data_IF_062068517464
#
_entry.id   IF_062068517464
#
_cell.length_a   1.000
_cell.length_b   1.000
_cell.length_c   1.000
_cell.angle_alpha   90.00
_cell.angle_beta   90.00
_cell.angle_gamma   90.00
#
_symmetry.space_group_name_H-M   'P 1'
#
loop_
_entity.id
_entity.type
_entity.pdbx_description
1 polymer ?
#
# COMPACT_ATOMS: atom_id res chain seq x y z
N UNK A 1 -29.96 -7.52 -5.42
CA UNK A 1 -28.92 -8.54 -5.99
C UNK A 1 -28.09 -7.24 -6.53
N UNK A 2 -27.02 -7.88 -6.56
CA UNK A 2 -25.82 -6.95 -7.33
C UNK A 2 -26.09 -6.97 -8.91
N UNK A 3 -26.16 -5.85 -9.26
CA UNK A 3 -25.68 -5.67 -10.72
C UNK A 3 -24.74 -6.24 -11.35
N UNK A 4 -25.04 -7.13 -12.90
CA UNK A 4 -24.57 -7.44 -13.36
C UNK A 4 -24.87 -7.62 -15.05
N UNK A 5 -23.80 -7.90 -16.24
CA UNK A 5 -24.04 -8.16 -17.30
C UNK A 5 -23.05 -9.66 -18.28
N UNK A 6 -23.35 -10.12 -19.00
CA UNK A 6 -22.23 -10.15 -19.80
C UNK A 6 -21.29 -10.06 -20.48
N UNK A 7 -19.99 -10.17 -20.37
CA UNK A 7 -19.11 -9.31 -21.29
C UNK A 7 -19.20 -9.79 -22.83
N UNK A 8 -20.02 -9.42 -23.67
CA UNK A 8 -19.61 -9.75 -25.27
C UNK A 8 -18.74 -9.18 -26.00
N UNK A 9 -18.57 -7.74 -25.62
CA UNK A 9 -18.06 -7.02 -26.24
C UNK A 9 -16.36 -7.31 -27.02
N UNK A 10 -16.30 -7.07 -28.33
CA UNK A 10 -14.34 -7.24 -28.73
C UNK A 10 -13.64 -6.04 -28.63
N UNK A 11 -13.43 -5.58 -27.50
CA UNK A 11 -13.08 -4.01 -26.98
C UNK A 11 -11.88 -4.73 -25.72
N UNK A 12 -11.16 -3.94 -26.20
CA UNK A 12 -9.52 -4.26 -25.00
C UNK A 12 -9.77 -4.44 -24.02
N UNK A 13 -10.27 -4.05 -22.72
CA UNK A 13 -10.94 -4.62 -21.76
C UNK A 13 -11.46 -5.69 -21.17
N UNK A 14 -12.48 -5.93 -22.52
CA UNK A 14 -13.63 -6.92 -22.79
C UNK A 14 -12.61 -7.90 -22.88
N UNK A 15 -11.62 -7.85 -24.03
CA UNK A 15 -10.93 -9.16 -24.39
C UNK A 15 -9.77 -9.40 -23.12
N UNK A 16 -9.34 -8.75 -22.62
CA UNK A 16 -8.34 -8.91 -21.25
C UNK A 16 -9.61 -10.17 -20.25
N UNK A 17 -10.29 -9.28 -20.04
CA UNK A 17 -11.29 -10.11 -18.77
C UNK A 17 -11.91 -11.13 -19.64
N UNK A 18 -12.04 -11.95 -20.59
CA UNK A 18 -12.68 -12.56 -21.40
C UNK A 18 -11.33 -13.74 -21.51
N UNK A 19 -10.25 -13.09 -21.42
CA UNK A 19 -8.64 -14.31 -21.40
C UNK A 19 -8.37 -14.85 -19.81
N UNK A 20 -8.77 -13.97 -18.83
CA UNK A 20 -8.38 -14.59 -17.70
C UNK A 20 -10.11 -15.20 -17.43
N UNK A 21 -10.69 -15.76 -18.00
CA UNK A 21 -11.74 -16.34 -17.88
C UNK A 21 -13.03 -15.60 -16.57
N UNK A 22 -13.32 -14.40 -16.81
CA UNK A 22 -13.95 -13.38 -16.13
C UNK A 22 -15.29 -13.09 -17.31
N UNK A 23 -16.26 -13.63 -17.07
CA UNK A 23 -17.02 -13.88 -18.44
C UNK A 23 -18.47 -13.10 -18.48
N UNK A 24 -18.61 -12.41 -16.82
CA UNK A 24 -19.39 -11.54 -16.47
C UNK A 24 -19.12 -10.12 -15.60
N UNK A 25 -19.56 -9.28 -15.64
CA UNK A 25 -19.14 -7.84 -15.00
C UNK A 25 -18.87 -8.17 -13.43
N UNK A 26 -20.04 -8.55 -12.75
CA UNK A 26 -20.01 -8.90 -11.44
C UNK A 26 -18.28 -9.75 -11.09
N UNK A 27 -18.01 -10.73 -12.08
CA UNK A 27 -16.96 -11.32 -11.88
C UNK A 27 -15.52 -10.89 -12.19
N UNK A 28 -16.19 -9.74 -13.04
CA UNK A 28 -14.59 -8.64 -13.52
C UNK A 28 -14.55 -7.80 -12.78
N UNK A 29 -15.76 -7.45 -11.40
CA UNK A 29 -15.60 -6.16 -10.59
C UNK A 29 -14.82 -7.15 -9.28
N UNK A 30 -15.54 -8.10 -8.83
CA UNK A 30 -14.34 -8.76 -7.81
C UNK A 30 -13.75 -8.97 -7.79
N UNK A 31 -12.74 -9.18 -9.30
CA UNK A 31 -11.45 -9.50 -9.63
C UNK A 31 -10.79 -8.22 -9.75
N UNK A 32 -11.29 -7.44 -9.76
CA UNK A 32 -10.80 -5.90 -9.56
C UNK A 32 -10.44 -5.67 -7.94
N UNK A 33 -11.22 -5.49 -7.58
CA UNK A 33 -12.05 -5.42 -5.65
C UNK A 33 -10.21 -6.01 -5.12
N UNK A 34 -10.19 -7.53 -5.52
CA UNK A 34 -9.20 -8.15 -4.91
C UNK A 34 -7.93 -7.74 -5.12
N UNK A 35 -7.34 -6.68 -6.40
CA UNK A 35 -6.58 -6.71 -6.36
C UNK A 35 -5.65 -5.17 -5.99
N UNK A 36 -4.67 -5.57 -5.54
CA UNK A 36 -3.98 -4.60 -4.03
C UNK A 36 -4.24 -2.90 -4.67
N UNK A 37 -4.27 -2.31 -3.24
CA UNK A 37 -4.21 -0.80 -3.43
C UNK A 37 -3.32 -0.35 -2.99
N UNK A 38 -2.58 0.40 -4.85
CA UNK A 38 -1.52 0.92 -4.84
C UNK A 38 -1.96 1.74 -6.01
N UNK A 39 -0.74 2.51 -5.97
CA UNK A 39 -0.97 3.69 -6.92
C UNK A 39 -0.24 3.22 -8.54
N UNK A 40 -0.89 3.65 -9.83
CA UNK A 40 -0.39 2.75 -10.64
C UNK A 40 1.13 3.73 -11.43
N UNK A 41 1.54 3.08 -12.33
CA UNK A 41 3.03 3.72 -12.61
C UNK A 41 2.38 5.36 -13.62
N UNK A 42 1.58 5.03 -14.67
CA UNK A 42 0.47 5.42 -15.57
C UNK A 42 -0.80 5.54 -15.23
N UNK A 43 -1.15 6.83 -14.46
CA UNK A 43 -2.39 6.65 -14.39
C UNK A 43 -3.48 6.85 -15.22
N UNK A 44 -2.92 7.39 -16.26
CA UNK A 44 -3.53 8.14 -17.56
C UNK A 44 -3.84 6.91 -19.03
N UNK A 45 -3.19 5.98 -18.55
CA UNK A 45 -3.31 4.91 -19.41
C UNK A 45 -4.50 3.55 -19.20
N UNK A 46 -4.97 3.37 -20.05
CA UNK A 46 -6.61 2.85 -20.03
C UNK A 46 -6.57 1.32 -19.21
N UNK A 47 -5.52 0.89 -19.66
CA UNK A 47 -4.96 -0.58 -18.95
C UNK A 47 -4.03 -0.32 -17.58
N UNK A 48 -3.70 1.04 -16.91
CA UNK A 48 -2.64 0.55 -15.84
C UNK A 48 -3.01 0.17 -14.96
N UNK A 49 -4.32 -0.38 -14.53
CA UNK A 49 -4.71 -1.75 -13.61
C UNK A 49 -4.42 -2.84 -13.44
N UNK A 50 -4.66 -3.17 -14.86
CA UNK A 50 -4.65 -4.73 -15.80
C UNK A 50 -2.74 -5.02 -15.62
N UNK A 51 -2.08 -3.58 -16.41
CA UNK A 51 -0.53 -4.14 -16.55
C UNK A 51 0.09 -4.05 -15.06
N UNK A 52 -0.55 -3.13 -14.41
CA UNK A 52 0.56 -2.90 -12.72
C UNK A 52 -0.27 -3.84 -11.69
N UNK A 53 -1.08 -4.78 -12.19
CA UNK A 53 -2.10 -5.83 -11.13
C UNK A 53 -2.23 -5.04 -9.67
N UNK A 54 -2.80 -3.71 -9.98
CA UNK A 54 -3.40 -2.91 -8.93
C UNK A 54 -3.77 -1.94 -9.49
N UNK A 55 -4.70 -1.27 -8.30
CA UNK A 55 -4.95 0.50 -8.36
C UNK A 55 -5.77 1.06 -7.51
N UNK A 56 -5.95 2.16 -7.60
CA UNK A 56 -6.89 3.18 -6.44
C UNK A 56 -8.39 2.84 -6.62
N UNK A 57 -8.93 3.73 -6.01
CA UNK A 57 -10.11 4.24 -6.35
C UNK A 57 -10.69 4.68 -7.57
N UNK A 58 -9.90 5.28 -7.94
CA UNK A 58 -9.80 5.97 -9.48
C UNK A 58 -9.63 5.11 -10.11
N UNK A 59 -8.65 4.73 -10.28
CA UNK A 59 -8.49 4.01 -11.76
C UNK A 59 -8.84 2.53 -11.33
N UNK A 60 -9.30 1.81 -10.92
CA UNK A 60 -10.10 1.02 -10.38
C UNK A 60 -11.68 0.56 -11.23
N UNK A 61 -11.96 2.02 -10.32
CA UNK A 61 -13.56 2.59 -10.62
C UNK A 61 -13.83 2.73 -12.53
N UNK A 62 -12.57 3.73 -13.00
CA UNK A 62 -12.26 3.96 -14.43
C UNK A 62 -12.49 2.86 -15.36
N UNK A 63 -11.54 1.86 -14.94
CA UNK A 63 -11.35 0.82 -15.33
C UNK A 63 -13.35 -0.19 -15.98
N UNK A 64 -13.30 -0.15 -14.28
CA UNK A 64 -14.83 -1.34 -14.38
C UNK A 64 -16.16 -0.08 -15.27
N UNK A 65 -16.00 1.30 -15.49
CA UNK A 65 -16.55 1.89 -15.84
C UNK A 65 -16.77 1.86 -17.63
N UNK A 66 -15.33 1.60 -17.82
CA UNK A 66 -15.04 1.55 -19.36
C UNK A 66 -15.49 0.27 -19.82
N UNK A 67 -14.72 -1.11 -18.80
CA UNK A 67 -15.56 -2.46 -19.10
C UNK A 67 -17.36 -2.17 -19.60
N UNK A 68 -17.90 -1.51 -18.77
CA UNK A 68 -19.34 -1.52 -18.70
C UNK A 68 -19.75 -0.55 -20.22
N UNK A 69 -19.18 0.89 -20.59
CA UNK A 69 -19.08 1.36 -22.07
C UNK A 69 -18.77 0.45 -22.83
N UNK A 70 -17.77 -0.08 -23.01
CA UNK A 70 -17.29 -0.98 -24.12
C UNK A 70 -18.74 -2.43 -24.54
N UNK A 71 -19.38 -2.66 -23.14
CA UNK A 71 -20.44 -3.26 -23.32
C UNK A 71 -21.65 -2.42 -23.19
N UNK A 72 -22.09 -1.09 -23.85
CA UNK A 72 -23.06 -0.68 -24.13
C UNK A 72 -23.84 -0.15 -22.71
N UNK A 73 -23.28 -0.29 -21.03
CA UNK A 73 -23.98 -0.99 -20.16
C UNK A 73 -23.66 0.74 -19.61
N UNK A 74 -24.70 1.68 -20.24
CA UNK A 74 -24.79 3.21 -20.20
C UNK A 74 -25.42 3.67 -18.70
N UNK A 75 -25.98 2.72 -17.93
CA UNK A 75 -26.68 2.40 -16.75
C UNK A 75 -25.68 2.70 -15.68
N UNK A 76 -24.41 2.03 -15.67
CA UNK A 76 -23.23 2.27 -15.14
C UNK A 76 -22.64 3.44 -14.90
N UNK A 77 -22.81 4.34 -14.00
CA UNK A 77 -22.23 5.68 -13.71
C UNK A 77 -21.08 5.79 -13.06
N UNK A 78 -19.87 6.44 -13.20
CA UNK A 78 -18.89 6.61 -12.18
C UNK A 78 -19.01 7.71 -11.54
N UNK A 79 -18.91 7.85 -10.54
CA UNK A 79 -19.22 8.95 -9.60
C UNK A 79 -18.02 9.51 -8.81
N UNK A 80 -17.85 10.66 -8.78
CA UNK A 80 -17.02 11.29 -7.51
C UNK A 80 -17.76 11.62 -6.14
N UNK A 81 -17.34 11.15 -5.40
CA UNK A 81 -17.96 11.97 -4.10
C UNK A 81 -17.42 12.47 -3.33
N UNK A 82 -17.47 13.17 -2.60
CA UNK A 82 -16.72 13.87 -0.85
C UNK A 82 -16.92 13.53 0.03
N UNK A 83 -16.10 12.87 0.89
CA UNK A 83 -17.30 12.35 2.28
C UNK A 83 -16.43 12.80 3.22
N UNK A 84 -17.10 13.00 4.35
CA UNK A 84 -16.47 13.30 5.58
C UNK A 84 -15.39 12.18 6.41
N UNK A 85 -14.27 11.98 6.35
CA UNK A 85 -13.03 11.40 6.57
C UNK A 85 -12.99 11.92 8.19
N UNK A 86 -13.08 10.40 9.46
CA UNK A 86 -12.83 11.34 10.67
C UNK A 86 -12.05 9.55 11.70
N UNK A 87 -11.29 9.82 12.68
CA UNK A 87 -10.57 8.72 12.79
C UNK A 87 -11.39 7.33 13.28
N UNK A 88 -13.20 7.31 13.73
CA UNK A 88 -14.17 6.60 13.82
C UNK A 88 -14.30 5.81 12.26
N UNK A 89 -14.12 6.52 10.92
CA UNK A 89 -14.97 5.47 9.77
C UNK A 89 -13.42 5.57 8.84
N UNK A 90 -12.08 6.40 9.07
CA UNK A 90 -10.82 5.46 8.51
C UNK A 90 -9.89 5.65 9.54
N UNK A 91 -9.36 4.56 9.79
CA UNK A 91 -8.44 3.57 10.91
C UNK A 91 -6.80 4.74 10.75
N UNK A 92 -6.50 5.18 11.63
CA UNK A 92 -4.98 5.81 11.51
C UNK A 92 -5.02 7.41 11.19
N UNK A 93 -5.72 7.91 11.10
CA UNK A 93 -6.31 9.24 10.65
C UNK A 93 -6.52 10.50 12.35
N UNK A 94 -7.09 9.56 13.02
CA UNK A 94 -7.59 10.69 14.74
C UNK A 94 -6.34 11.39 15.36
N UNK A 95 -5.44 10.77 15.18
CA UNK A 95 -3.62 11.74 15.34
C UNK A 95 -3.18 12.87 14.97
N UNK A 96 -3.94 12.89 13.20
CA UNK A 96 -3.33 13.76 12.55
C UNK A 96 -4.40 14.82 12.71
N UNK A 97 -5.75 14.32 12.60
CA UNK A 97 -6.80 15.33 12.88
C UNK A 97 -7.01 15.97 14.12
N UNK A 98 -6.83 15.20 15.22
CA UNK A 98 -6.43 15.67 16.54
C UNK A 98 -5.39 17.10 16.95
N UNK A 99 -4.12 16.46 16.06
CA UNK A 99 -2.86 17.59 16.13
C UNK A 99 -3.22 18.91 15.43
N UNK A 100 -4.07 18.82 14.65
CA UNK A 100 -4.71 20.21 13.49
C UNK A 100 -5.66 20.30 14.09
N UNK A 101 -6.70 20.09 15.38
CA UNK A 101 -7.55 20.41 15.51
C UNK A 101 -9.53 20.30 14.45
N UNK A 102 -8.98 19.19 14.10
CA UNK A 102 -10.21 19.02 12.52
C UNK A 102 -10.71 18.18 13.50
N UNK A 103 -12.14 18.31 13.05
CA UNK A 103 -13.16 17.28 13.76
C UNK A 103 -13.42 15.93 12.31
N UNK A 104 -13.06 16.47 11.12
CA UNK A 104 -13.05 15.38 9.80
C UNK A 104 -12.40 16.52 8.87
N UNK A 105 -12.24 15.99 7.76
CA UNK A 105 -11.38 16.10 6.68
C UNK A 105 -12.53 15.64 5.31
N UNK A 106 -12.71 16.46 4.49
CA UNK A 106 -13.35 16.00 3.38
C UNK A 106 -12.35 15.47 2.43
N UNK A 107 -12.79 14.60 1.59
CA UNK A 107 -11.69 13.09 0.92
C UNK A 107 -12.99 12.87 -0.87
N UNK A 108 -11.64 13.05 -1.56
CA UNK A 108 -12.37 12.61 -2.62
C UNK A 108 -11.84 10.86 -3.10
N UNK A 109 -13.24 10.94 -3.00
CA UNK A 109 -13.62 8.59 -3.66
C UNK A 109 -14.22 8.76 -4.52
N UNK A 110 -14.14 7.55 -5.61
CA UNK A 110 -14.54 7.06 -6.19
C UNK A 110 -15.23 5.90 -6.68
N UNK A 111 -16.81 5.67 -7.21
CA UNK A 111 -17.36 4.50 -6.77
C UNK A 111 -18.14 4.14 -8.32
N UNK A 112 -18.63 3.11 -8.77
CA UNK A 112 -19.42 3.07 -9.62
C UNK A 112 -21.62 2.94 -8.64
N UNK A 113 -21.63 3.60 -9.71
CA UNK A 113 -23.74 4.18 -9.24
C UNK A 113 -24.46 3.43 -10.35
N UNK A 114 -25.30 2.50 -9.78
CA UNK A 114 -26.23 1.89 -10.54
C UNK A 114 -27.95 1.87 -9.93
N UNK A 115 -28.59 2.98 -10.57
CA UNK A 115 -30.29 2.82 -10.06
C UNK A 115 -30.08 3.18 -8.58
N UNK A 116 -29.18 4.09 -8.03
CA UNK A 116 -29.16 4.79 -6.73
C UNK A 116 -28.72 4.17 -5.58
N UNK A 117 -27.99 2.67 -6.19
CA UNK A 117 -27.11 1.58 -5.38
C UNK A 117 -25.39 1.93 -5.90
N UNK A 118 -24.56 1.95 -4.83
CA UNK A 118 -23.48 2.56 -4.80
C UNK A 118 -22.59 0.98 -4.98
N UNK A 119 -21.52 0.78 -5.79
CA UNK A 119 -21.38 -0.26 -5.78
C UNK A 119 -19.51 0.29 -5.92
N UNK A 120 -18.72 0.06 -4.22
CA UNK A 120 -17.59 -0.10 -4.22
C UNK A 120 -16.63 -1.43 -4.15
N UNK A 121 -15.61 -1.09 -5.64
CA UNK A 121 -14.54 -2.16 -5.65
C UNK A 121 -13.13 -1.72 -5.53
N UNK A 122 -12.83 -0.70 -4.21
CA UNK A 122 -11.76 -0.18 -3.74
C UNK A 122 -10.63 -1.73 -3.50
N UNK A 123 -11.28 -2.32 -2.43
CA UNK A 123 -11.03 -3.77 -1.89
C UNK A 123 -10.08 -3.14 -0.76
N UNK A 124 -10.23 -1.89 -0.15
CA UNK A 124 -9.43 -1.68 1.58
C UNK A 124 -10.04 -0.33 1.92
N UNK A 125 -10.39 0.14 2.88
CA UNK A 125 -11.17 1.78 3.48
C UNK A 125 -12.44 1.02 3.65
N UNK A 126 -13.21 2.59 4.05
CA UNK A 126 -14.45 2.45 4.33
C UNK A 126 -15.35 1.38 4.19
N UNK A 127 -16.29 1.12 4.55
CA UNK A 127 -17.52 0.09 4.33
C UNK A 127 -18.04 0.56 3.72
N UNK A 128 -19.20 0.33 2.44
CA UNK A 128 -19.88 0.48 1.74
C UNK A 128 -21.29 1.22 2.44
N UNK A 129 -21.30 1.02 3.60
CA UNK A 129 -22.08 2.10 4.79
C UNK A 129 -21.74 3.05 5.45
N UNK A 130 -20.52 3.37 4.92
CA UNK A 130 -19.87 4.42 5.37
C UNK A 130 -19.72 5.58 4.62
N UNK A 131 -19.93 4.87 3.22
CA UNK A 131 -19.97 6.03 2.33
C UNK A 131 -21.38 6.96 2.39
N UNK A 132 -22.65 5.89 2.29
CA UNK A 132 -23.87 6.85 2.06
C UNK A 132 -23.70 7.82 3.36
N UNK A 133 -23.57 7.59 4.60
CA UNK A 133 -23.81 8.30 5.73
C UNK A 133 -23.21 9.91 6.04
N UNK A 134 -21.81 9.07 5.20
CA UNK A 134 -20.68 10.63 5.57
C UNK A 134 -20.68 11.38 4.31
N UNK A 135 -21.36 11.21 2.88
CA UNK A 135 -21.58 12.07 1.68
C UNK A 135 -21.54 13.45 2.02
N UNK A 136 -21.18 13.97 1.57
CA UNK A 136 -21.24 15.39 1.47
C UNK A 136 -21.51 15.66 -0.15
N UNK A 137 -21.03 15.53 -1.00
CA UNK A 137 -21.98 15.63 -2.53
C UNK A 137 -21.52 14.84 -3.39
N UNK A 138 -21.94 14.17 -4.51
CA UNK A 138 -21.31 13.58 -5.73
C UNK A 138 -21.75 14.02 -7.09
N UNK A 139 -21.14 13.97 -8.27
CA UNK A 139 -21.16 14.42 -9.52
C UNK A 139 -20.67 13.12 -10.22
N UNK A 140 -21.46 12.35 -11.28
CA UNK A 140 -20.88 11.73 -12.51
C UNK A 140 -19.38 12.54 -12.91
N UNK A 141 -18.90 11.82 -13.17
CA UNK A 141 -17.78 11.46 -14.31
C UNK A 141 -17.37 10.58 -15.34
N UNK A 142 -16.40 11.13 -15.92
CA UNK A 142 -15.89 10.35 -17.34
C UNK A 142 -14.92 9.49 -16.58
N UNK A 143 -14.64 8.07 -17.17
CA UNK A 143 -13.00 7.32 -16.75
C UNK A 143 -11.70 8.54 -17.02
N UNK A 144 -12.07 9.38 -18.01
CA UNK A 144 -10.57 10.86 -18.23
C UNK A 144 -10.56 11.59 -17.02
N UNK A 145 -11.99 11.74 -16.24
CA UNK A 145 -11.65 12.55 -15.35
C UNK A 145 -11.03 12.22 -13.48
N UNK A 146 -10.86 10.91 -13.97
CA UNK A 146 -10.15 10.51 -12.70
C UNK A 146 -8.72 10.84 -11.98
N UNK A 147 -8.60 11.55 -12.67
CA UNK A 147 -7.14 12.49 -12.73
C UNK A 147 -7.06 13.72 -12.09
N UNK A 148 -6.42 14.44 -12.99
CA UNK A 148 -6.26 16.08 -12.65
C UNK A 148 -7.79 16.98 -12.53
N UNK A 149 -9.03 16.37 -13.11
CA UNK A 149 -10.07 16.88 -13.19
C UNK A 149 -11.03 16.70 -11.43
N UNK A 150 -10.85 15.52 -11.03
CA UNK A 150 -10.77 14.95 -9.69
C UNK A 150 -9.69 15.90 -8.88
N UNK A 151 -8.65 16.20 -9.22
CA UNK A 151 -7.77 16.67 -8.10
C UNK A 151 -8.06 18.53 -8.16
N UNK A 152 -8.53 18.98 -8.80
CA UNK A 152 -9.23 19.87 -9.49
C UNK A 152 -10.12 20.65 -8.63
N UNK A 153 -11.38 19.29 -8.64
CA UNK A 153 -13.00 19.41 -8.09
C UNK A 153 -12.82 19.29 -6.44
N UNK A 154 -11.85 18.45 -5.95
CA UNK A 154 -11.74 18.44 -4.69
C UNK A 154 -10.73 19.46 -3.74
N UNK A 155 -9.80 20.05 -4.94
CA UNK A 155 -9.41 21.49 -4.07
C UNK A 155 -10.30 22.56 -4.09
N UNK A 156 -11.08 22.73 -5.40
CA UNK A 156 -11.95 23.75 -5.16
C UNK A 156 -13.40 23.36 -4.09
N UNK A 157 -13.86 22.18 -3.76
CA UNK A 157 -14.29 21.88 -2.72
C UNK A 157 -13.84 22.19 -1.51
N UNK A 158 -12.11 22.18 -1.10
CA UNK A 158 -12.02 22.16 0.20
C UNK A 158 -11.92 23.75 0.26
N UNK A 159 -11.40 24.09 -0.60
CA UNK A 159 -11.22 26.00 -0.37
C UNK A 159 -12.69 26.09 -0.09
N UNK A 160 -14.08 26.00 -0.57
CA UNK A 160 -15.31 26.21 -0.27
C UNK A 160 -15.41 25.37 1.58
N UNK A 161 -14.99 24.60 1.79
CA UNK A 161 -15.28 24.05 3.30
C UNK A 161 -14.53 24.76 4.20
N UNK A 162 -13.34 25.17 3.49
CA UNK A 162 -12.36 26.10 4.90
C UNK A 162 -13.46 28.00 5.16
N UNK A 163 -14.34 28.13 4.05
CA UNK A 163 -14.44 29.26 4.52
C UNK A 163 -15.71 29.06 5.14
N UNK A 164 -16.80 28.43 4.62
CA UNK A 164 -18.42 27.66 5.08
C UNK A 164 -17.56 27.03 6.65
N UNK A 165 -16.75 26.62 7.21
CA UNK A 165 -16.26 26.08 8.31
C UNK A 165 -15.49 27.29 9.39
N UNK A 166 -15.05 28.30 9.09
CA UNK A 166 -14.18 29.08 9.26
C UNK A 166 -13.36 28.81 9.50
N UNK A 167 -12.61 27.65 9.22
CA UNK A 167 -10.96 27.11 9.49
C UNK A 167 -9.54 27.97 9.40
N UNK A 168 -8.85 28.26 9.59
CA UNK A 168 -7.79 28.82 10.24
C UNK A 168 -6.69 28.10 9.69
N UNK A 169 -6.53 27.98 8.20
CA UNK A 169 -5.72 27.73 6.87
C UNK A 169 -6.08 27.82 5.87
N UNK A 170 -4.74 27.81 5.17
CA UNK A 170 -5.08 27.98 3.69
C UNK A 170 -4.97 26.51 3.17
N UNK A 171 -5.62 26.73 1.67
CA UNK A 171 -5.93 25.35 0.63
C UNK A 171 -4.24 24.39 0.63
N UNK A 172 -3.46 25.09 0.23
CA UNK A 172 -2.18 24.37 0.75
C UNK A 172 -1.98 23.68 1.95
N UNK A 173 -2.35 24.71 2.97
CA UNK A 173 -1.82 23.43 4.52
C UNK A 173 -2.70 22.35 4.65
N UNK A 174 -3.87 22.67 4.10
CA UNK A 174 -5.35 21.70 4.11
C UNK A 174 -4.79 20.25 3.17
N UNK A 175 -4.16 20.79 2.39
CA UNK A 175 -3.71 19.79 1.45
C UNK A 175 -2.52 19.20 1.90
N UNK A 176 -1.97 19.45 2.67
CA UNK A 176 -0.56 18.80 3.04
C UNK A 176 -1.21 18.12 4.20
N UNK A 177 -2.35 18.59 5.38
CA UNK A 177 -2.96 17.64 6.40
C UNK A 177 -3.59 16.55 5.58
N UNK A 178 -4.12 16.58 4.70
CA UNK A 178 -4.97 15.62 3.84
C UNK A 178 -4.12 14.59 3.27
N UNK A 179 -2.40 15.26 2.66
CA UNK A 179 -1.47 14.08 2.37
C UNK A 179 -1.00 13.33 3.69
N UNK A 180 -0.48 14.06 4.61
CA UNK A 180 0.09 12.95 6.47
C UNK A 180 -1.82 12.58 6.35
N UNK A 181 -2.74 12.40 6.25
CA UNK A 181 -3.76 11.69 6.66
C UNK A 181 -4.09 10.34 5.62
N UNK A 182 -3.47 10.40 4.45
CA UNK A 182 -3.22 9.48 3.61
C UNK A 182 -2.30 8.98 3.90
N UNK A 183 -1.75 9.21 3.79
CA UNK A 183 0.35 8.91 4.34
C UNK A 183 -0.25 7.74 5.79
N UNK A 184 -1.21 7.96 6.61
CA UNK A 184 -1.21 7.32 7.20
C UNK A 184 -1.93 6.25 7.38
N UNK A 185 -3.16 6.33 6.50
CA UNK A 185 -3.73 4.98 5.74
C UNK A 185 -2.91 4.01 5.55
N UNK A 186 -2.21 4.84 4.50
CA UNK A 186 -1.29 3.69 3.98
C UNK A 186 -0.32 2.79 4.90
N UNK A 187 0.32 3.50 6.05
CA UNK A 187 1.27 3.02 6.91
C UNK A 187 0.42 1.85 7.63
N UNK A 188 -0.87 2.51 8.42
CA UNK A 188 -1.71 1.49 8.93
C UNK A 188 -1.85 0.32 8.23
N UNK A 189 -2.22 0.17 6.78
CA UNK A 189 -2.65 -0.67 6.27
C UNK A 189 -1.34 -1.75 6.07
N UNK A 190 -0.19 -1.23 6.03
CA UNK A 190 0.95 -2.68 6.36
C UNK A 190 1.40 -2.64 7.66
N UNK A 191 0.85 -2.18 8.84
CA UNK A 191 0.52 -3.24 10.15
C UNK A 191 0.46 -4.80 10.38
N UNK A 192 1.85 -5.22 11.33
CA UNK A 192 1.33 -6.83 10.59
C UNK A 192 1.32 -7.01 12.24
N UNK A 193 0.70 -8.18 12.33
CA UNK A 193 0.90 -8.93 14.31
C UNK A 193 0.92 -10.49 14.04
N UNK A 194 1.66 -10.94 14.93
CA UNK A 194 2.03 -12.21 15.11
C UNK A 194 1.83 -12.63 16.74
N UNK A 195 2.02 -14.00 16.82
CA UNK A 195 1.84 -14.37 18.08
C UNK A 195 2.96 -13.49 19.57
N UNK A 196 3.94 -13.20 18.90
CA UNK A 196 4.73 -12.59 19.67
C UNK A 196 5.21 -11.45 19.38
N UNK A 197 5.22 -10.31 18.24
CA UNK A 197 5.48 -9.58 17.53
C UNK A 197 4.35 -8.59 16.98
N UNK A 198 4.71 -7.57 17.08
CA UNK A 198 3.90 -6.23 16.33
C UNK A 198 4.93 -5.32 15.44
N UNK A 199 4.58 -5.18 14.28
CA UNK A 199 5.40 -5.14 12.95
C UNK A 199 4.61 -3.68 13.06
N UNK A 200 5.07 -2.33 12.56
CA UNK A 200 4.69 -1.19 12.26
C UNK A 200 5.40 -0.38 11.20
N UNK A 201 5.03 0.66 10.35
CA UNK A 201 5.86 1.21 9.84
C UNK A 201 6.70 2.34 10.30
N UNK A 202 7.71 2.50 9.71
CA UNK A 202 9.13 3.60 10.41
C UNK A 202 8.69 4.71 11.13
N UNK A 203 8.85 5.64 11.74
CA UNK A 203 8.56 7.13 12.13
C UNK A 203 10.09 7.32 12.57
N UNK A 204 9.78 8.85 12.17
CA UNK A 204 11.01 9.96 12.27
C UNK A 204 11.72 9.51 13.59
N UNK A 205 10.78 9.51 15.09
CA UNK A 205 11.33 9.33 16.16
C UNK A 205 11.91 7.76 16.56
N UNK A 206 12.39 6.55 15.41
CA UNK A 206 12.86 5.51 15.33
C UNK A 206 14.07 5.80 15.09
N UNK A 207 14.85 7.16 14.33
CA UNK A 207 16.08 7.36 14.79
C UNK A 207 16.60 6.96 15.46
N UNK A 208 17.18 6.98 16.96
CA UNK A 208 17.70 6.44 18.04
C UNK A 208 18.20 4.66 17.66
N UNK A 209 17.09 4.36 17.08
CA UNK A 209 16.98 2.60 17.02
C UNK A 209 17.92 2.39 15.46
N UNK A 210 17.41 3.13 14.31
CA UNK A 210 18.06 2.87 13.24
C UNK A 210 19.49 3.28 12.98
N UNK A 211 19.99 4.36 13.79
CA UNK A 211 21.49 4.72 14.27
C UNK A 211 22.16 3.21 15.04
N UNK A 212 21.52 3.06 16.43
CA UNK A 212 22.11 2.45 17.36
C UNK A 212 22.14 0.77 16.32
N UNK A 213 21.64 0.47 15.49
CA UNK A 213 21.45 -0.65 14.25
C UNK A 213 22.56 -0.83 13.67
N UNK A 214 22.92 0.72 13.29
CA UNK A 214 23.78 1.14 11.88
C UNK A 214 25.20 1.41 12.61
N UNK A 215 25.42 1.73 14.35
CA UNK A 215 26.66 1.34 14.59
C UNK A 215 27.17 0.24 15.07
N UNK A 216 26.78 -0.63 15.17
CA UNK A 216 27.30 -2.29 15.84
C UNK A 216 27.96 -2.66 14.57
N UNK A 217 29.30 -2.57 14.21
CA UNK A 217 29.98 -3.58 13.16
C UNK A 217 29.41 -5.03 13.05
N UNK A 218 29.09 -5.59 13.78
CA UNK A 218 28.66 -7.07 13.87
C UNK A 218 26.91 -7.09 13.23
N UNK A 219 26.44 -6.40 13.22
CA UNK A 219 25.21 -5.85 12.57
C UNK A 219 25.23 -5.58 11.10
N UNK A 220 25.84 -4.57 10.87
CA UNK A 220 26.61 -4.79 9.84
C UNK A 220 27.36 -5.54 8.40
N UNK A 221 28.17 -6.20 9.18
CA UNK A 221 29.36 -6.94 8.71
C UNK A 221 28.85 -7.54 7.45
N UNK A 222 27.35 -7.89 7.06
CA UNK A 222 27.10 -8.43 5.88
C UNK A 222 25.34 -7.55 5.27
N UNK A 223 25.58 -6.47 5.49
CA UNK A 223 24.10 -5.83 4.88
C UNK A 223 24.68 -4.85 3.88
N UNK A 224 26.17 -3.94 3.66
CA UNK A 224 26.44 -3.20 2.85
C UNK A 224 25.98 -1.87 3.22
N UNK A 225 25.39 -1.94 4.04
CA UNK A 225 25.30 -0.26 4.52
C UNK A 225 26.25 0.07 5.43
N UNK A 226 26.28 1.50 5.24
CA UNK A 226 27.26 2.23 6.14
C UNK A 226 26.57 2.43 7.87
N UNK A 227 27.24 3.22 8.38
CA UNK A 227 26.73 3.92 9.86
C UNK A 227 26.38 5.33 9.36
N UNK A 228 25.33 5.86 10.23
CA UNK A 228 24.54 7.16 9.81
C UNK A 228 25.55 8.08 10.92
N UNK A 229 25.62 9.23 10.10
CA UNK A 229 26.77 10.12 10.80
C UNK A 229 25.86 10.72 12.60
N UNK A 230 25.09 10.32 12.39
CA UNK A 230 24.07 10.68 13.40
C UNK A 230 22.61 10.16 13.84
N UNK A 231 21.85 11.15 15.01
CA UNK A 231 20.61 10.00 15.13
C UNK A 231 19.63 11.01 14.20
N UNK A 232 19.97 12.25 13.61
CA UNK A 232 19.03 13.13 12.68
C UNK A 232 19.34 12.93 11.18
N UNK A 233 20.47 12.34 10.69
CA UNK A 233 20.75 11.62 9.84
C UNK A 233 19.78 10.33 9.14
N UNK A 234 19.62 9.60 10.36
CA UNK A 234 18.70 8.31 10.48
C UNK A 234 17.15 8.79 10.51
N UNK A 235 16.66 9.72 11.68
CA UNK A 235 15.21 10.05 11.35
C UNK A 235 14.64 10.73 10.11
N UNK A 236 16.64 11.30 9.30
CA UNK A 236 15.56 11.86 8.10
C UNK A 236 15.54 10.93 7.41
N UNK A 237 16.40 9.53 7.19
CA UNK A 237 16.33 8.52 6.09
C UNK A 237 14.90 7.95 6.47
N UNK A 238 14.51 8.00 7.88
CA UNK A 238 13.15 6.87 8.13
C UNK A 238 11.97 7.91 7.38
N UNK A 239 12.51 9.34 7.55
CA UNK A 239 11.12 9.91 7.54
C UNK A 239 11.02 10.40 5.82
N UNK A 240 11.85 9.95 5.27
CA UNK A 240 11.87 9.86 3.65
C UNK A 240 12.11 8.39 3.17
N UNK A 241 11.78 7.57 3.76
CA UNK A 241 11.23 6.17 3.71
C UNK A 241 9.63 5.84 3.00
N UNK A 242 9.51 6.23 1.04
CA UNK A 242 8.64 6.61 0.76
C UNK A 242 7.99 4.68 0.24
N UNK A 243 8.47 3.26 0.93
CA UNK A 243 7.82 2.18 0.29
C UNK A 243 5.92 2.34 0.83
N UNK A 244 5.97 2.58 1.58
CA UNK A 244 4.62 2.16 2.01
C UNK A 244 3.59 3.10 1.15
N UNK A 245 3.57 4.34 1.00
CA UNK A 245 2.57 5.07 0.14
C UNK A 245 2.87 4.71 -1.16
N UNK A 246 3.85 4.39 -1.59
CA UNK A 246 4.51 4.27 -3.17
C UNK A 246 3.46 2.65 -3.61
N UNK A 247 4.00 1.92 -2.64
CA UNK A 247 4.21 0.45 -3.25
C UNK A 247 3.17 -0.19 -1.73
N UNK A 248 2.64 0.23 -1.22
CA UNK A 248 1.90 -0.38 -0.10
C UNK A 248 2.61 -1.42 0.80
N UNK A 249 3.66 -1.72 0.98
CA UNK A 249 4.87 -2.29 1.22
C UNK A 249 6.15 -1.42 1.76
N UNK A 250 6.80 -2.08 2.67
CA UNK A 250 7.98 -2.09 3.62
C UNK A 250 8.78 -2.73 4.52
N UNK A 251 10.19 -2.28 4.83
CA UNK A 251 10.39 -2.21 6.31
C UNK A 251 9.43 -2.42 7.16
N UNK A 252 9.70 -3.39 8.20
CA UNK A 252 8.94 -2.26 9.30
C UNK A 252 9.55 -2.47 10.50
N UNK A 253 9.23 -1.63 11.87
CA UNK A 253 9.69 -1.62 13.29
C UNK A 253 9.46 -2.76 13.38
N UNK A 254 10.03 -3.82 14.57
CA UNK A 254 9.54 -5.21 15.19
C UNK A 254 9.64 -5.03 16.50
N UNK A 255 8.31 -5.23 17.19
CA UNK A 255 8.33 -4.78 18.83
C UNK A 255 8.17 -5.91 19.18
N UNK A 256 8.30 -6.56 20.47
CA UNK A 256 7.79 -7.52 20.98
C UNK A 256 6.38 -6.88 22.09
N UNK A 257 5.75 -7.92 22.03
CA UNK A 257 4.80 -7.66 22.79
C UNK A 257 4.70 -7.94 24.16
N UNK A 258 4.43 -7.47 24.94
CA UNK A 258 4.43 -7.62 25.88
C UNK A 258 5.10 -6.28 27.11
N UNK A 259 6.59 -6.22 26.38
CA UNK A 259 7.25 -5.37 27.00
C UNK A 259 6.96 -4.15 26.02
N UNK A 260 6.96 -3.95 25.14
CA UNK A 260 7.25 -2.80 23.94
C UNK A 260 8.46 -2.50 23.64
N UNK A 261 9.61 -3.69 23.81
CA UNK A 261 11.04 -3.99 23.43
C UNK A 261 10.98 -3.89 21.76
N UNK A 262 11.61 -2.57 21.17
CA UNK A 262 11.74 -2.50 19.67
C UNK A 262 13.14 -3.86 19.36
N UNK A 263 13.00 -4.16 18.45
CA UNK A 263 13.96 -5.39 18.63
C UNK A 263 14.77 -5.17 16.93
N UNK A 264 14.32 -4.05 16.37
CA UNK A 264 14.46 -3.82 14.95
C UNK A 264 14.29 -3.79 13.84
N UNK A 265 13.94 -4.36 12.45
CA UNK A 265 13.14 -3.81 11.62
C UNK A 265 13.37 -5.83 10.90
N UNK A 266 11.96 -5.65 10.32
CA UNK A 266 11.67 -6.70 9.01
C UNK A 266 10.75 -6.51 8.13
N UNK A 267 10.58 -6.79 6.66
CA UNK A 267 9.87 -6.49 5.91
C UNK A 267 10.07 -7.15 4.31
N UNK A 268 9.15 -6.27 3.63
CA UNK A 268 9.52 -6.64 1.97
C UNK A 268 9.79 -4.82 1.32
N UNK A 269 10.70 -4.79 0.72
CA UNK A 269 10.62 -3.72 -0.08
C UNK A 269 10.68 -4.32 -1.27
N UNK A 270 9.81 -2.97 -2.56
CA UNK A 270 9.89 -3.42 -4.01
C UNK A 270 11.35 -2.68 -4.51
N UNK A 271 11.40 -3.25 -5.41
CA UNK A 271 12.67 -2.38 -6.15
C UNK A 271 12.37 -2.47 -7.82
N UNK A 272 11.78 -1.32 -8.28
CA UNK A 272 11.25 -1.07 -9.42
C UNK A 272 12.59 -0.97 -10.39
N UNK A 273 13.62 -1.25 -10.60
CA UNK A 273 14.29 -1.21 -11.54
C UNK A 273 14.42 -2.88 -11.72
N UNK A 274 14.49 -3.25 -11.36
CA UNK A 274 14.12 -5.01 -11.41
C UNK A 274 13.01 -5.78 -11.17
N UNK A 275 11.70 -5.02 -10.86
CA UNK A 275 10.45 -5.37 -10.61
C UNK A 275 10.61 -6.66 -9.58
N UNK A 276 11.42 -6.18 -8.26
CA UNK A 276 11.47 -7.73 -7.28
C UNK A 276 10.89 -6.94 -6.22
N UNK A 277 10.35 -7.57 -5.47
CA UNK A 277 10.08 -7.89 -3.85
C UNK A 277 11.00 -8.53 -2.75
N UNK A 278 11.86 -7.67 -2.50
CA UNK A 278 13.12 -8.20 -1.66
C UNK A 278 12.30 -8.56 -0.17
N UNK A 279 12.39 -9.57 0.55
CA UNK A 279 12.47 -9.91 2.04
C UNK A 279 13.75 -9.11 2.90
N UNK A 280 13.56 -9.02 4.09
CA UNK A 280 14.53 -8.63 4.21
C UNK A 280 14.48 -8.18 6.37
N UNK A 281 15.54 -8.14 6.96
CA UNK A 281 15.10 -7.85 7.92
C UNK A 281 17.30 -7.91 8.69
N UNK A 282 16.80 -6.79 9.96
CA UNK A 282 18.18 -6.49 10.29
C UNK A 282 17.71 -6.31 12.97
N UNK A 283 18.46 -7.22 13.39
CA UNK A 283 18.03 -7.29 14.74
C UNK A 283 19.21 -6.70 15.40
N UNK A 284 18.81 -6.21 16.53
CA UNK A 284 19.46 -5.92 17.80
C UNK A 284 20.82 -7.36 18.04
N UNK A 285 22.11 -7.74 18.48
CA UNK A 285 22.91 -8.96 18.14
C UNK A 285 22.09 -9.39 19.87
N UNK A 286 21.42 -8.70 20.98
CA UNK A 286 20.82 -9.29 22.21
C UNK A 286 19.46 -10.28 21.54
N UNK A 287 19.09 -10.26 20.33
CA UNK A 287 17.74 -10.92 20.23
C UNK A 287 18.04 -11.83 19.39
N UNK A 288 19.29 -11.76 18.47
CA UNK A 288 19.62 -13.57 17.96
C UNK A 288 19.27 -14.53 18.49
N UNK A 289 18.96 -15.24 17.63
CA UNK A 289 18.61 -16.80 18.15
C UNK A 289 17.69 -16.94 18.54
N UNK A 290 16.55 -15.82 18.52
CA UNK A 290 15.61 -16.46 19.53
C UNK A 290 14.34 -16.78 18.92
N UNK A 291 14.42 -16.43 17.22
CA UNK A 291 13.46 -16.71 16.32
C UNK A 291 12.99 -15.70 15.49
N UNK A 292 13.12 -14.23 16.38
CA UNK A 292 12.18 -12.84 15.72
C UNK A 292 12.32 -13.14 14.49
N UNK A 293 13.67 -12.95 13.94
CA UNK A 293 13.51 -13.29 12.54
C UNK A 293 12.54 -13.92 10.90
N UNK A 294 13.01 -14.75 11.68
CA UNK A 294 11.61 -16.02 10.77
C UNK A 294 10.48 -16.16 11.18
N UNK A 295 9.49 -15.50 12.51
CA UNK A 295 8.29 -14.96 12.69
C UNK A 295 8.06 -14.01 11.86
N UNK A 296 8.66 -12.80 12.04
CA UNK A 296 8.69 -11.10 11.07
C UNK A 296 8.58 -12.15 9.62
N UNK A 297 9.46 -12.44 9.36
CA UNK A 297 9.81 -12.92 7.74
C UNK A 297 8.96 -13.08 7.40
N UNK A 298 8.29 -14.27 8.10
CA UNK A 298 6.92 -14.76 7.78
C UNK A 298 6.18 -13.89 7.15
N UNK A 299 5.74 -13.63 8.37
CA UNK A 299 4.33 -12.70 8.48
C UNK A 299 4.44 -11.62 7.36
N UNK A 300 5.52 -11.09 6.62
CA UNK A 300 5.66 -10.30 6.23
C UNK A 300 5.35 -10.97 4.48
N UNK A 301 5.93 -12.45 4.61
CA UNK A 301 5.47 -13.08 3.11
C UNK A 301 4.18 -13.62 2.98
N UNK A 302 3.48 -13.43 4.24
CA UNK A 302 2.33 -13.90 3.86
C UNK A 302 0.97 -12.47 3.72
N UNK A 303 1.77 -11.56 3.61
CA UNK A 303 1.35 -10.08 3.79
C UNK A 303 1.24 -9.85 2.05
N UNK A 304 2.48 -10.46 1.54
CA UNK A 304 3.02 -10.08 0.13
C UNK A 304 2.13 -11.26 -0.38
N UNK A 305 2.36 -12.49 -0.31
CA UNK A 305 1.12 -13.53 -1.17
C UNK A 305 0.30 -13.26 -0.88
N UNK A 306 -0.75 -13.00 0.40
CA UNK A 306 -2.07 -12.99 0.92
C UNK A 306 -2.89 -11.57 0.19
N UNK A 307 -2.08 -10.80 0.68
CA UNK A 307 -3.06 -9.46 0.83
C UNK A 307 -2.15 -8.92 -0.59
N UNK A 308 -1.06 -9.03 -0.69
CA UNK A 308 -0.27 -8.00 -1.98
C UNK A 308 -0.40 -9.17 -3.55
N UNK A 309 -1.12 -10.06 -3.57
CA UNK A 309 -1.11 -11.19 -4.18
C UNK A 309 -0.08 -11.12 -4.82
N UNK A 310 1.21 -11.11 -4.80
CA UNK A 310 2.88 -11.11 -5.18
C UNK A 310 2.78 -12.63 -5.68
N UNK A 311 3.38 -12.77 -6.94
CA UNK A 311 3.29 -13.91 -7.62
C UNK A 311 5.14 -14.90 -7.10
N UNK A 312 5.79 -13.90 -6.55
CA UNK A 312 7.60 -14.21 -6.49
C UNK A 312 7.88 -13.35 -5.23
N UNK A 313 9.09 -14.00 -3.89
CA UNK A 313 9.45 -12.99 -3.46
C UNK A 313 10.68 -13.11 -3.57
N UNK A 314 11.67 -12.41 -3.24
CA UNK A 314 13.25 -12.88 -3.23
C UNK A 314 13.71 -12.31 -2.01
N UNK A 315 15.18 -12.84 -2.12
CA UNK A 315 15.62 -12.65 -0.51
C UNK A 315 17.49 -12.62 -0.98
N UNK A 316 18.25 -11.82 -0.52
CA UNK A 316 19.56 -11.62 -1.05
C UNK A 316 20.58 -11.86 0.09
N UNK A 317 21.35 -12.90 0.40
CA UNK A 317 22.80 -12.71 1.80
C UNK A 317 23.78 -13.07 1.11
N UNK A 318 24.73 -12.33 1.64
CA UNK A 318 26.25 -12.40 1.49
C UNK A 318 26.16 -14.09 1.56
N UNK A 319 27.24 -14.53 0.75
CA UNK A 319 27.36 -16.47 1.00
C UNK A 319 28.15 -16.49 2.78
N UNK A 320 28.72 -15.60 2.94
CA UNK A 320 29.42 -15.99 4.47
C UNK A 320 27.70 -15.64 5.87
N UNK A 321 26.62 -15.13 5.13
CA UNK A 321 25.79 -14.91 6.38
C UNK A 321 24.95 -15.95 6.38
N UNK A 322 25.50 -17.34 7.05
CA UNK A 322 24.36 -18.32 7.33
C UNK A 322 23.76 -17.93 8.24
N UNK A 323 23.34 -17.39 8.83
CA UNK A 323 21.54 -16.89 9.47
C UNK A 323 20.96 -16.30 8.83
N UNK A 324 21.22 -15.65 7.81
CA UNK A 324 20.24 -15.01 6.88
C UNK A 324 19.63 -16.22 6.15
N UNK A 325 20.63 -17.11 5.62
CA UNK A 325 20.40 -18.16 4.74
C UNK A 325 19.78 -19.05 5.26
N UNK A 326 19.94 -19.20 6.98
CA UNK A 326 18.73 -20.22 7.53
C UNK A 326 17.75 -19.83 7.51
N UNK A 327 17.56 -18.60 8.15
CA UNK A 327 15.94 -17.87 7.78
C UNK A 327 15.36 -18.53 6.22
N UNK A 328 16.27 -17.84 5.31
CA UNK A 328 15.73 -18.25 3.88
C UNK A 328 15.21 -19.58 3.82
N UNK A 329 15.83 -20.86 4.43
CA UNK A 329 15.74 -22.23 4.01
C UNK A 329 14.36 -22.68 5.34
N UNK A 330 13.86 -21.83 5.88
CA UNK A 330 12.91 -21.96 7.04
C UNK A 330 11.48 -21.32 6.48
N UNK A 331 11.82 -20.35 5.91
CA UNK A 331 10.49 -19.99 4.85
C UNK A 331 10.25 -20.35 3.97
N UNK A 332 10.94 -21.72 3.22
CA UNK A 332 10.87 -22.19 1.98
C UNK A 332 11.35 -21.75 0.85
N UNK A 333 12.01 -20.43 0.90
CA UNK A 333 13.06 -20.18 -0.50
C UNK A 333 13.81 -21.09 -0.37
N UNK A 334 13.64 -21.13 -2.15
CA UNK A 334 14.76 -21.65 -2.85
C UNK A 334 15.76 -21.24 -3.38
N UNK A 335 17.60 -21.64 -3.20
CA UNK A 335 18.28 -21.08 -3.93
C UNK A 335 18.25 -20.71 -5.53
N UNK A 336 18.58 -20.08 -6.06
CA UNK A 336 18.50 -19.22 -7.46
C UNK A 336 19.82 -19.33 -8.19
N UNK A 337 20.85 -18.83 -7.48
CA UNK A 337 21.95 -18.35 -8.11
C UNK A 337 23.00 -17.70 -6.77
N UNK A 338 24.80 -17.81 -7.46
CA UNK A 338 25.28 -16.80 -7.06
C UNK A 338 25.68 -15.76 -7.44
N UNK A 339 25.88 -14.38 -7.38
CA UNK A 339 26.37 -13.38 -7.71
C UNK A 339 27.65 -12.47 -7.31
N UNK A 340 28.16 -11.40 -7.90
CA UNK A 340 28.74 -10.87 -7.20
C UNK A 340 28.42 -9.11 -7.40
N UNK A 341 28.38 -8.47 -6.66
CA UNK A 341 28.13 -7.31 -6.51
C UNK A 341 29.31 -6.28 -5.65
N UNK A 342 29.21 -5.55 -6.26
CA UNK A 342 30.68 -4.47 -5.04
C UNK A 342 32.37 -5.35 -4.95
N UNK A 343 32.26 -6.36 -5.88
CA UNK A 343 33.60 -6.95 -5.15
C UNK A 343 33.22 -8.76 -4.38
N UNK A 344 31.75 -7.94 -3.78
CA UNK A 344 31.59 -9.41 -2.70
C UNK A 344 30.70 -10.28 -3.40
N UNK A 345 30.73 -11.49 -2.92
CA UNK A 345 30.45 -12.61 -3.23
C UNK A 345 28.21 -12.77 -2.42
N UNK A 346 27.47 -13.17 -2.92
CA UNK A 346 25.83 -12.55 -2.29
C UNK A 346 25.12 -13.86 -3.32
N UNK A 347 24.65 -14.26 -2.46
CA UNK A 347 23.46 -15.61 -3.23
C UNK A 347 21.97 -14.70 -3.14
N UNK A 348 21.24 -15.50 -4.27
CA UNK A 348 20.12 -14.87 -4.79
C UNK A 348 19.15 -16.10 -4.28
N UNK A 349 17.88 -16.33 -2.94
CA UNK A 349 16.87 -17.13 -2.99
C UNK A 349 15.45 -16.68 -3.14
N UNK A 350 14.65 -17.38 -4.00
CA UNK A 350 13.42 -17.03 -4.32
C UNK A 350 12.02 -17.98 -3.50
N UNK A 351 10.96 -17.63 -3.37
CA UNK A 351 10.25 -18.81 -3.45
C UNK A 351 8.44 -18.12 -4.14
N UNK A 352 7.82 -18.96 -4.69
CA UNK A 352 7.04 -18.76 -5.44
C UNK A 352 5.86 -18.44 -5.01
N UNK A 353 4.61 -17.83 -5.35
CA UNK A 353 3.23 -18.30 -4.97
C UNK A 353 2.41 -19.47 -5.16
N UNK A 354 2.49 -20.80 -4.19
CA UNK A 354 1.52 -22.18 -4.38
C UNK A 354 0.24 -21.33 -5.21
N UNK A 355 -0.18 -21.76 -6.53
CA UNK A 355 -1.65 -21.41 -7.08
C UNK A 355 -2.69 -22.18 -6.81
#
# INVERSE_FOLDING_TARGET
MKYTFDIIADATISIFFKKLGFGNFIRASEHVKQLPYRRNQDKNSITCVLDDRCGTCSTKHALLKRLADENGHSRVKLMLGIYKIHGHNTVGIESVLERHGLNYLPEAHNYLKVNDTVLDFTGVGMREADLSNNLLTEIEITPDQVTDYKVGYHRDYLAKWLVDEGLPYSLDEIWQIREECIKEIAMKQCELTTDRLMMRPFRAEDGPMMYALNEDPEVLQYTGDVQFEDVAAASTFLHNYGQYEKYGVGRLVVVLKGTGEILGWCGLKYHPSADEYDIGYRFFKQHWGKGYATESAKAAMDYGFGTLKLDRIIGRARVENLASINVFNKLGMRFVKPYTEDGKNWVLYKVVREI
#
